data_IF_156834744374
#
_entry.id   IF_156834744374
#
_cell.length_a   1.000
_cell.length_b   1.000
_cell.length_c   1.000
_cell.angle_alpha   90.00
_cell.angle_beta   90.00
_cell.angle_gamma   90.00
#
_symmetry.space_group_name_H-M   'P 1'
#
loop_
_entity.id
_entity.type
_entity.pdbx_description
1 polymer ?
#
# COMPACT_ATOMS: atom_id res chain seq x y z
N UNK A 1 -4.65 -5.18 -0.98
CA UNK A 1 -4.90 -5.81 -0.57
C UNK A 1 -5.18 -7.39 -1.82
N UNK A 2 -6.48 -8.07 -2.11
CA UNK A 2 -6.23 -8.75 -3.54
C UNK A 2 -7.14 -7.82 -4.53
N UNK A 3 -6.85 -7.84 -5.75
CA UNK A 3 -7.16 -7.51 -6.54
C UNK A 3 -8.89 -7.56 -6.95
N UNK A 4 -9.24 -8.59 -6.52
CA UNK A 4 -10.70 -8.63 -6.49
C UNK A 4 -11.40 -8.12 -5.19
N UNK A 5 -10.57 -8.06 -3.83
CA UNK A 5 -11.69 -6.92 -3.10
C UNK A 5 -12.18 -5.23 -3.66
N UNK A 6 -10.82 -5.17 -4.41
CA UNK A 6 -10.39 -3.62 -4.85
C UNK A 6 -11.46 -3.25 -5.87
N UNK A 7 -11.72 -4.65 -7.07
CA UNK A 7 -12.66 -4.35 -7.53
C UNK A 7 -14.20 -4.39 -7.20
N UNK A 8 -15.15 -5.04 -6.26
CA UNK A 8 -15.66 -5.51 -5.84
C UNK A 8 -16.31 -4.14 -4.75
N UNK A 9 -14.97 -3.51 -4.26
CA UNK A 9 -15.27 -2.47 -3.42
C UNK A 9 -15.71 -1.54 -4.64
N UNK A 10 -14.89 -1.29 -5.46
CA UNK A 10 -15.34 -0.05 -6.63
C UNK A 10 -16.64 -0.50 -7.27
N UNK A 11 -17.03 -1.56 -7.43
CA UNK A 11 -18.44 -1.38 -8.11
C UNK A 11 -19.64 -1.17 -6.90
N UNK A 12 -19.58 -1.59 -5.37
CA UNK A 12 -20.23 -0.96 -4.52
C UNK A 12 -20.57 0.19 -4.55
N UNK A 13 -19.60 0.76 -4.34
CA UNK A 13 -18.83 2.57 -4.43
C UNK A 13 -20.04 3.09 -5.68
N UNK A 14 -20.09 2.71 -6.75
CA UNK A 14 -20.15 3.23 -7.96
C UNK A 14 -21.44 3.40 -8.21
N UNK A 15 -22.74 1.90 -7.86
CA UNK A 15 -23.67 1.69 -7.33
C UNK A 15 -24.30 3.03 -6.28
N UNK A 16 -23.63 2.62 -5.52
CA UNK A 16 -24.16 3.72 -4.39
C UNK A 16 -23.96 4.89 -4.86
N UNK A 17 -22.96 5.60 -5.50
CA UNK A 17 -22.63 7.04 -6.06
C UNK A 17 -23.39 7.44 -7.33
N UNK A 18 -23.95 6.24 -7.51
CA UNK A 18 -24.50 6.79 -9.17
C UNK A 18 -23.29 7.12 -10.41
N UNK A 19 -22.14 6.10 -10.13
CA UNK A 19 -20.89 6.61 -11.23
C UNK A 19 -21.04 5.60 -12.11
N UNK A 20 -19.88 5.71 -12.88
CA UNK A 20 -20.11 4.97 -14.27
C UNK A 20 -18.88 3.54 -13.77
N UNK A 21 -19.24 2.33 -12.95
CA UNK A 21 -18.96 1.34 -12.64
C UNK A 21 -17.52 1.14 -13.40
N UNK A 22 -17.86 1.10 -15.18
CA UNK A 22 -16.56 0.07 -15.88
C UNK A 22 -15.38 1.30 -15.12
N UNK A 23 -15.65 3.01 -14.95
CA UNK A 23 -14.47 3.88 -14.38
C UNK A 23 -14.16 3.73 -13.61
N UNK A 24 -15.28 3.78 -12.11
CA UNK A 24 -14.45 3.15 -11.25
C UNK A 24 -13.50 1.93 -10.59
N UNK A 25 -14.57 0.87 -11.29
CA UNK A 25 -13.65 -0.21 -11.07
C UNK A 25 -12.09 -0.52 -11.75
N UNK A 26 -12.23 0.41 -13.10
CA UNK A 26 -10.69 0.60 -13.46
C UNK A 26 -9.99 1.29 -12.52
N UNK A 27 -10.65 2.59 -12.27
CA UNK A 27 -9.29 3.16 -11.16
C UNK A 27 -9.34 2.08 -9.97
N UNK A 28 -10.33 1.70 -9.13
CA UNK A 28 -9.92 0.64 -8.33
C UNK A 28 -8.79 -0.43 -8.22
N UNK A 29 -8.62 -0.77 -9.41
CA UNK A 29 -8.07 -2.38 -10.08
C UNK A 29 -6.62 -1.30 -10.60
N UNK A 30 -6.72 -0.18 -11.72
CA UNK A 30 -5.20 0.10 -12.13
C UNK A 30 -3.84 0.42 -11.41
N UNK A 31 -3.93 0.52 -10.06
CA UNK A 31 -3.03 0.72 -9.34
C UNK A 31 -1.84 -0.34 -9.38
N UNK A 32 -2.51 -1.58 -9.49
CA UNK A 32 -2.23 -3.20 -9.22
C UNK A 32 -1.53 -3.36 -10.79
N UNK A 33 -1.65 -2.45 -11.94
CA UNK A 33 -1.21 -3.01 -13.44
C UNK A 33 -0.17 -3.04 -13.22
N UNK A 34 1.12 -2.31 -12.32
CA UNK A 34 2.14 -2.40 -12.26
C UNK A 34 2.78 -3.76 -11.97
N UNK A 35 1.98 -5.12 -11.10
CA UNK A 35 2.44 -6.06 -11.47
C UNK A 35 2.24 -7.27 -13.06
N UNK A 36 1.97 -6.51 -13.71
CA UNK A 36 1.95 -6.56 -15.31
C UNK A 36 2.71 -5.86 -16.18
N UNK A 37 3.08 -4.62 -15.84
CA UNK A 37 4.09 -3.96 -16.47
C UNK A 37 5.51 -4.06 -16.04
N UNK A 38 5.91 -4.83 -15.19
CA UNK A 38 7.34 -5.48 -14.47
C UNK A 38 7.59 -4.08 -13.77
N UNK A 39 6.76 -2.75 -13.35
CA UNK A 39 6.96 -1.74 -12.55
C UNK A 39 7.25 -2.35 -10.80
N UNK A 40 7.98 -1.74 -10.18
CA UNK A 40 8.38 -1.93 -9.09
C UNK A 40 7.03 -1.63 -7.89
N UNK A 41 5.92 -3.06 -7.61
CA UNK A 41 4.67 -2.67 -6.83
C UNK A 41 5.08 -1.67 -5.91
N UNK A 42 3.93 -0.69 -5.69
CA UNK A 42 3.24 0.48 -4.56
C UNK A 42 5.22 1.36 -4.99
N UNK A 43 4.43 1.88 -6.16
CA UNK A 43 5.62 3.00 -6.27
C UNK A 43 4.77 4.65 -7.07
N UNK A 44 5.32 4.51 -8.68
CA UNK A 44 4.28 5.39 -9.02
C UNK A 44 2.92 5.56 -9.10
N UNK A 45 2.49 4.23 -9.55
CA UNK A 45 0.62 3.77 -9.54
C UNK A 45 -0.05 3.92 -8.32
N UNK A 46 0.74 3.83 -7.20
CA UNK A 46 0.03 4.07 -5.62
C UNK A 46 0.25 5.26 -5.30
N UNK A 47 0.74 6.73 -5.72
CA UNK A 47 1.12 7.84 -5.42
C UNK A 47 0.35 9.17 -5.79
N UNK A 48 -0.02 10.10 -5.42
CA UNK A 48 -0.73 11.40 -5.65
C UNK A 48 -0.19 11.52 -7.10
N UNK A 49 1.22 11.19 -7.53
CA UNK A 49 1.71 12.13 -8.60
C UNK A 49 1.02 11.21 -9.83
N UNK A 50 0.47 9.72 -9.69
CA UNK A 50 -0.25 9.39 -10.73
C UNK A 50 -1.94 9.84 -10.71
N UNK A 51 -2.66 9.84 -9.35
CA UNK A 51 -3.79 9.18 -9.18
C UNK A 51 -4.01 11.20 -9.43
N UNK A 52 -3.41 12.47 -9.55
CA UNK A 52 -3.68 13.67 -10.09
C UNK A 52 -4.07 13.90 -11.22
N UNK A 53 -2.99 13.62 -11.77
CA UNK A 53 -2.67 13.09 -13.18
C UNK A 53 -3.83 12.41 -13.74
N UNK A 54 -3.79 11.54 -13.50
CA UNK A 54 -4.78 10.71 -13.76
C UNK A 54 -6.57 11.11 -14.04
N UNK A 55 -6.83 11.82 -12.80
CA UNK A 55 -7.75 12.34 -12.58
C UNK A 55 -8.20 13.23 -13.88
N UNK A 56 -7.28 14.97 -13.53
CA UNK A 56 -7.09 15.08 -14.55
C UNK A 56 -7.53 15.26 -15.67
N UNK A 57 -6.91 14.72 -16.29
CA UNK A 57 -6.91 13.91 -17.72
C UNK A 57 -8.13 13.31 -17.76
N UNK A 58 -8.94 12.39 -17.25
CA UNK A 58 -9.62 11.85 -17.26
C UNK A 58 -11.34 12.88 -17.42
N UNK A 59 -11.02 13.72 -16.33
CA UNK A 59 -11.96 15.37 -16.29
C UNK A 59 -12.21 15.34 -17.76
N UNK A 60 -10.67 16.28 -18.09
CA UNK A 60 -10.67 16.80 -19.54
C UNK A 60 -11.20 16.58 -20.73
N UNK A 61 -10.95 15.02 -20.51
CA UNK A 61 -11.28 14.32 -21.95
C UNK A 61 -12.91 13.59 -22.21
N UNK A 62 -13.54 13.24 -20.87
CA UNK A 62 -14.59 12.39 -20.22
C UNK A 62 -15.62 12.99 -19.85
N UNK A 63 -15.33 14.70 -18.74
CA UNK A 63 -16.07 15.22 -18.04
C UNK A 63 -15.98 15.25 -16.62
N UNK A 64 -16.50 15.89 -16.15
CA UNK A 64 -16.44 15.89 -14.70
C UNK A 64 -16.46 14.96 -13.60
N UNK A 65 -17.85 14.02 -14.67
CA UNK A 65 -18.39 12.55 -13.81
C UNK A 65 -17.40 11.84 -13.68
N UNK A 66 -16.58 11.14 -15.29
CA UNK A 66 -15.83 10.41 -15.12
C UNK A 66 -14.58 10.59 -14.43
N UNK A 67 -13.94 11.85 -14.03
CA UNK A 67 -12.96 12.11 -13.29
C UNK A 67 -12.94 11.97 -12.22
N UNK A 68 -14.80 12.34 -11.40
CA UNK A 68 -14.62 11.76 -9.78
C UNK A 68 -15.14 10.35 -9.67
N UNK A 69 -15.32 9.86 -10.92
CA UNK A 69 -15.24 7.99 -11.06
C UNK A 69 -14.06 7.52 -10.82
N UNK A 70 -13.60 7.88 -11.36
CA UNK A 70 -12.09 7.21 -11.40
C UNK A 70 -11.42 7.83 -10.35
N UNK A 71 -11.44 9.36 -9.55
CA UNK A 71 -11.01 9.34 -8.45
C UNK A 71 -11.59 8.76 -6.99
N UNK A 72 -12.72 8.36 -7.40
CA UNK A 72 -13.59 7.59 -6.00
C UNK A 72 -12.92 6.34 -6.00
N UNK A 73 -12.80 5.23 -7.44
CA UNK A 73 -11.95 4.12 -7.91
C UNK A 73 -10.42 4.21 -7.32
N UNK A 74 -9.58 5.10 -7.53
CA UNK A 74 -8.56 5.38 -7.31
C UNK A 74 -7.88 5.70 -5.44
N UNK A 75 -8.98 6.29 -5.25
CA UNK A 75 -9.40 6.76 -3.60
C UNK A 75 -9.56 5.70 -3.02
N UNK A 76 -10.66 4.50 -3.34
CA UNK A 76 -10.85 3.21 -2.52
C UNK A 76 -9.53 2.27 -2.50
N UNK A 77 -8.41 2.26 -3.70
CA UNK A 77 -7.25 1.48 -3.82
C UNK A 77 -6.44 1.48 -2.85
N UNK A 78 -6.52 3.06 -2.85
CA UNK A 78 -4.85 3.64 -1.64
C UNK A 78 -5.57 3.70 -0.19
N UNK A 79 -7.08 3.72 -0.06
CA UNK A 79 -7.90 3.38 1.32
C UNK A 79 -7.39 2.51 1.94
N UNK A 80 -8.40 0.88 1.30
CA UNK A 80 -8.16 -0.21 1.38
C UNK A 80 -6.52 -0.83 1.75
N UNK A 81 -5.32 -0.83 0.74
CA UNK A 81 -3.98 -0.17 0.95
C UNK A 81 -3.33 0.32 2.18
N UNK A 82 -3.90 1.58 2.54
CA UNK A 82 -3.42 2.10 3.86
C UNK A 82 -4.06 1.56 5.38
N UNK A 83 -5.13 0.70 4.97
CA UNK A 83 -5.69 0.06 6.13
C UNK A 83 -4.35 -1.20 6.48
N UNK A 84 -4.20 -1.53 5.64
CA UNK A 84 -3.16 -2.67 5.56
C UNK A 84 -1.57 -2.62 6.35
N UNK A 85 -1.37 -3.59 6.65
CA UNK A 85 0.44 -2.99 7.11
C UNK A 85 1.69 -2.73 6.29
N UNK A 86 1.29 -2.41 5.21
CA UNK A 86 1.91 -2.23 4.53
C UNK A 86 2.18 -0.81 3.97
N UNK A 87 0.81 -0.45 3.69
CA UNK A 87 0.64 1.25 3.83
C UNK A 87 0.61 1.82 2.34
N UNK A 88 1.11 2.92 2.01
CA UNK A 88 1.16 3.13 0.73
C UNK A 88 2.13 4.41 0.76
N UNK A 89 2.84 4.79 -0.54
CA UNK A 89 4.01 5.50 -0.88
C UNK A 89 3.06 7.09 -1.29
N UNK A 90 1.90 7.56 -0.40
CA UNK A 90 1.75 8.67 -1.09
C UNK A 90 2.19 9.69 -1.76
N UNK A 91 3.50 10.13 -1.22
CA UNK A 91 4.25 11.03 -2.06
C UNK A 91 5.66 10.26 -2.24
N UNK A 92 5.74 9.42 -2.76
CA UNK A 92 6.44 8.70 -3.87
C UNK A 92 7.10 9.64 -4.80
N UNK A 93 8.18 10.03 -5.21
CA UNK A 93 9.27 9.20 -4.31
C UNK A 93 9.98 9.27 -3.17
N UNK A 94 9.06 10.14 -2.53
CA UNK A 94 9.69 10.60 -0.99
C UNK A 94 9.66 8.86 -0.03
N UNK A 95 10.72 8.60 0.61
CA UNK A 95 10.68 7.68 1.81
C UNK A 95 9.67 7.41 2.03
N UNK A 96 8.50 7.95 2.76
CA UNK A 96 8.02 8.14 3.54
C UNK A 96 6.59 7.29 3.23
N UNK A 97 5.90 5.93 3.80
CA UNK A 97 4.51 5.53 3.88
C UNK A 97 3.40 5.61 4.75
N UNK A 98 2.25 5.90 4.14
CA UNK A 98 1.44 6.23 5.31
C UNK A 98 0.28 5.17 5.27
N UNK A 99 -0.33 5.00 6.55
CA UNK A 99 -1.03 4.07 6.33
C UNK A 99 -1.63 3.79 8.17
N UNK A 100 -2.77 3.38 8.29
CA UNK A 100 -3.64 3.00 9.68
C UNK A 100 -2.98 1.52 10.11
N UNK A 101 -2.20 0.34 9.38
CA UNK A 101 -1.80 -0.59 9.61
C UNK A 101 -2.80 -1.66 10.86
N UNK A 102 -4.37 -1.68 10.06
CA UNK A 102 -4.82 -2.27 10.90
C UNK A 102 -4.54 -4.01 10.98
N UNK A 103 -4.72 -4.12 9.53
CA UNK A 103 -4.60 -5.57 9.38
C UNK A 103 -3.42 -6.22 7.99
N UNK A 104 -2.96 -7.71 8.30
CA UNK A 104 -2.03 -7.42 6.97
C UNK A 104 -2.94 -8.39 5.85
N UNK A 105 -2.23 -7.81 4.59
CA UNK A 105 -3.27 -8.21 3.26
C UNK A 105 -3.65 -9.23 3.13
N UNK A 106 -3.16 -10.68 3.75
CA UNK A 106 -3.63 -11.12 3.36
C UNK A 106 -4.51 -12.03 4.55
N UNK A 107 -5.15 -11.00 5.32
CA UNK A 107 -6.31 -10.90 6.13
C UNK A 107 -7.37 -11.72 5.62
N UNK A 108 -8.24 -12.74 6.20
CA UNK A 108 -9.09 -13.24 5.18
C UNK A 108 -10.21 -12.82 5.81
N UNK A 109 -10.41 -12.32 7.14
CA UNK A 109 -11.57 -12.16 7.90
C UNK A 109 -11.70 -10.56 7.47
N UNK A 110 -10.32 -9.47 7.56
CA UNK A 110 -10.27 -8.42 6.94
C UNK A 110 -11.15 -8.26 5.07
N UNK A 111 -10.54 -8.85 4.73
CA UNK A 111 -11.16 -9.59 2.80
C UNK A 111 -12.78 -9.51 2.93
N UNK A 112 -12.76 -10.65 3.72
CA UNK A 112 -14.33 -11.19 3.86
C UNK A 112 -15.35 -9.90 4.31
N UNK A 113 -14.75 -9.14 5.17
CA UNK A 113 -15.44 -7.99 5.66
C UNK A 113 -15.74 -6.57 4.46
N UNK A 114 -14.50 -6.79 3.93
CA UNK A 114 -14.84 -5.50 2.57
C UNK A 114 -15.82 -6.42 1.41
N UNK A 115 -15.85 -7.48 1.27
CA UNK A 115 -16.91 -8.23 0.24
C UNK A 115 -18.17 -7.79 0.84
N UNK A 116 -18.42 -8.24 1.71
CA UNK A 116 -19.93 -7.74 2.93
C UNK A 116 -19.99 -6.75 2.70
N UNK A 117 -19.19 -5.40 2.81
CA UNK A 117 -19.36 -3.74 2.65
C UNK A 117 -19.90 -3.83 1.35
N UNK A 118 -18.76 -4.38 0.05
CA UNK A 118 -19.16 -3.94 -0.81
C UNK A 118 -20.79 -4.78 -1.69
N UNK A 119 -20.63 -5.55 -0.79
CA UNK A 119 -22.51 -6.62 -1.37
C UNK A 119 -23.39 -5.53 -0.90
N UNK A 120 -23.43 -5.18 0.96
CA UNK A 120 -24.31 -4.64 1.38
C UNK A 120 -24.62 -3.11 0.62
N UNK A 121 -23.33 -2.21 -0.30
CA UNK A 121 -23.32 -0.91 -0.95
C UNK A 121 -24.48 -1.76 -2.14
N UNK A 122 -23.92 -2.90 -2.72
CA UNK A 122 -24.63 -3.20 -4.05
C UNK A 122 -26.25 -3.06 -3.71
N UNK A 123 -26.81 -4.34 -2.35
CA UNK A 123 -28.21 -4.56 -2.44
C UNK A 123 -28.51 -3.25 -1.97
N UNK A 124 -28.32 -2.27 -1.39
CA UNK A 124 -29.09 -1.36 -0.54
C UNK A 124 -28.85 -0.17 -1.42
N UNK A 125 -28.28 0.38 -2.95
CA UNK A 125 -27.91 1.26 -3.54
C UNK A 125 -29.48 1.77 -3.54
N UNK A 126 -30.57 1.50 -3.33
CA UNK A 126 -31.27 2.88 -3.96
C UNK A 126 -31.77 3.18 -2.75
N UNK A 127 -31.79 2.64 -1.34
CA UNK A 127 -31.62 3.55 -0.16
C UNK A 127 -30.29 4.72 -0.05
N UNK A 128 -29.62 3.88 -0.26
CA UNK A 128 -28.00 5.08 -0.02
C UNK A 128 -28.40 6.37 -1.29
N UNK A 129 -28.34 5.40 -2.61
CA UNK A 129 -28.80 7.09 -3.00
C UNK A 129 -30.02 7.85 -3.34
N UNK A 130 -30.92 7.31 -2.50
CA UNK A 130 -32.08 7.76 -1.85
C UNK A 130 -32.05 8.97 -1.01
N UNK A 131 -31.07 8.47 0.38
CA UNK A 131 -30.52 9.50 1.32
C UNK A 131 -29.32 10.33 0.30
N UNK A 132 -28.44 10.17 -0.71
CA UNK A 132 -27.77 10.73 -0.78
C UNK A 132 -28.49 12.02 -1.63
N UNK A 133 -29.68 11.66 -2.72
CA UNK A 133 -30.30 12.76 -3.11
C UNK A 133 -30.98 14.04 -2.57
N UNK A 134 -31.79 13.05 -1.19
CA UNK A 134 -32.53 13.52 -0.02
C UNK A 134 -31.76 15.09 -0.19
N UNK A 135 -30.01 15.34 -0.05
CA UNK A 135 -29.22 15.99 -0.06
C UNK A 135 -29.20 16.76 -1.29
N UNK A 136 -29.82 18.15 -1.60
CA UNK A 136 -29.19 18.78 -2.63
C UNK A 136 -28.39 18.54 -3.82
N UNK A 137 -28.40 17.39 -4.61
CA UNK A 137 -27.55 16.71 -5.76
C UNK A 137 -26.02 17.50 -5.75
N UNK A 138 -25.93 18.51 -5.70
CA UNK A 138 -24.46 19.77 -5.14
C UNK A 138 -23.92 19.63 -4.33
N UNK A 139 -24.70 19.18 -3.24
CA UNK A 139 -23.86 19.36 -1.88
C UNK A 139 -23.03 17.79 -1.62
N UNK A 140 -24.14 16.73 -2.17
CA UNK A 140 -23.77 15.65 -1.88
C UNK A 140 -22.31 15.25 -2.89
N UNK A 141 -22.13 15.71 -3.87
CA UNK A 141 -20.71 15.66 -4.74
C UNK A 141 -19.59 16.51 -4.05
N UNK A 142 -20.17 17.97 -3.30
CA UNK A 142 -18.99 18.36 -2.28
C UNK A 142 -18.79 17.53 -1.18
N UNK A 143 -19.74 17.11 -0.64
CA UNK A 143 -19.69 15.93 0.25
C UNK A 143 -18.87 14.75 0.18
N UNK A 144 -19.00 13.73 -1.18
CA UNK A 144 -17.97 12.92 -1.17
C UNK A 144 -16.66 13.56 -1.52
N UNK A 145 -16.25 14.65 -2.34
CA UNK A 145 -15.03 15.62 -2.18
C UNK A 145 -14.64 16.26 -1.42
N UNK A 146 -15.02 16.28 -0.16
CA UNK A 146 -14.45 16.83 0.87
C UNK A 146 -14.25 15.70 1.97
N UNK A 147 -15.02 14.65 1.84
CA UNK A 147 -14.48 13.19 2.31
C UNK A 147 -12.90 12.54 1.72
N UNK A 148 -13.11 12.73 0.10
CA UNK A 148 -11.83 12.14 0.17
C UNK A 148 -10.57 12.74 0.64
N UNK A 149 -10.45 14.22 0.39
CA UNK A 149 -9.76 15.19 0.82
C UNK A 149 -9.47 14.67 2.15
N UNK A 150 -10.35 15.05 3.35
CA UNK A 150 -10.43 14.70 5.26
C UNK A 150 -9.69 13.41 4.85
N UNK A 151 -9.84 12.51 4.13
CA UNK A 151 -9.13 10.97 3.94
C UNK A 151 -7.77 11.24 3.90
N UNK A 152 -7.81 11.82 2.69
CA UNK A 152 -5.68 11.92 2.48
C UNK A 152 -5.39 13.24 2.87
N UNK A 153 -6.01 13.89 3.95
CA UNK A 153 -5.19 14.81 4.93
C UNK A 153 -5.38 14.13 6.02
N UNK A 154 -5.86 13.36 6.60
CA UNK A 154 -5.82 12.45 8.10
C UNK A 154 -4.83 11.02 7.73
N UNK A 155 -4.25 10.53 6.02
CA UNK A 155 -3.45 10.11 5.77
C UNK A 155 -1.84 10.54 5.86
N UNK A 156 -2.00 11.52 5.30
CA UNK A 156 -0.65 12.47 5.08
C UNK A 156 -0.05 12.59 6.83
N UNK A 157 -1.49 12.40 7.85
CA UNK A 157 -0.98 12.67 9.53
C UNK A 157 -0.34 11.95 9.68
N UNK A 158 -0.59 10.26 9.25
CA UNK A 158 -0.55 9.15 9.67
C UNK A 158 0.90 8.35 9.15
N UNK A 159 1.53 8.81 9.19
CA UNK A 159 3.02 8.25 8.24
C UNK A 159 3.26 7.14 9.36
N UNK A 160 3.83 6.04 8.69
CA UNK A 160 4.21 4.64 9.07
C UNK A 160 5.93 4.96 9.95
N UNK A 161 6.13 4.90 11.62
CA UNK A 161 7.00 4.86 11.85
C UNK A 161 7.72 3.59 11.77
N UNK A 162 9.17 3.59 11.67
CA UNK A 162 10.23 3.11 12.37
C UNK A 162 10.80 2.85 13.32
N UNK A 163 11.04 1.25 14.09
CA UNK A 163 11.46 1.61 15.68
C UNK A 163 12.69 1.05 15.51
N UNK A 164 13.59 2.20 15.47
CA UNK A 164 15.67 2.33 15.74
C UNK A 164 15.41 1.18 16.99
N UNK A 165 16.35 0.50 16.22
CA UNK A 165 16.64 -0.80 17.17
C UNK A 165 17.88 -1.58 16.88
N UNK A 166 18.92 -1.78 17.87
CA UNK A 166 19.49 -2.77 17.37
C UNK A 166 19.31 -4.42 17.02
N UNK A 167 20.48 -5.24 16.46
CA UNK A 167 20.03 -6.30 15.63
C UNK A 167 19.75 -7.63 16.80
N UNK A 168 20.60 -7.29 18.29
CA UNK A 168 20.35 -7.81 19.12
C UNK A 168 18.67 -7.61 19.98
N UNK A 169 17.67 -6.55 20.07
CA UNK A 169 16.49 -6.37 20.15
C UNK A 169 15.78 -6.43 18.96
N UNK A 170 15.83 -6.61 17.81
CA UNK A 170 15.11 -7.22 16.76
C UNK A 170 14.87 -8.22 16.99
N UNK A 171 16.01 -9.42 17.31
CA UNK A 171 16.10 -10.97 17.22
C UNK A 171 15.24 -11.08 18.91
N UNK A 172 15.17 -10.72 19.87
CA UNK A 172 14.60 -10.68 20.57
C UNK A 172 13.38 -10.23 20.78
N UNK A 173 12.62 -9.70 20.00
CA UNK A 173 11.12 -9.05 19.81
C UNK A 173 10.40 -10.57 19.25
N UNK A 174 9.11 -10.34 20.61
CA UNK A 174 8.73 -11.89 20.34
C UNK A 174 7.57 -11.17 19.10
N UNK A 175 7.12 -9.81 18.99
CA UNK A 175 6.40 -9.45 18.27
C UNK A 175 6.40 -9.01 16.39
N UNK A 176 5.98 -9.21 15.22
CA UNK A 176 6.31 -8.66 14.16
C UNK A 176 6.31 -6.97 13.98
N UNK A 177 7.90 -5.93 13.91
CA UNK A 177 7.50 -5.05 14.20
C UNK A 177 8.05 -4.16 13.02
N UNK A 178 8.31 -2.73 12.54
CA UNK A 178 8.83 -2.31 11.86
C UNK A 178 10.08 -1.82 12.72
N UNK A 179 11.12 -2.46 11.95
CA UNK A 179 12.44 -2.05 12.58
C UNK A 179 13.21 -0.66 11.67
N UNK A 180 13.83 0.22 11.83
CA UNK A 180 15.04 0.50 11.19
C UNK A 180 16.45 0.32 11.99
N UNK A 181 17.22 -0.69 11.61
CA UNK A 181 18.72 -1.17 11.70
C UNK A 181 19.63 -1.07 11.14
N UNK A 182 20.78 -0.33 11.70
CA UNK A 182 22.20 -0.35 11.22
C UNK A 182 22.89 -1.79 11.80
N UNK A 183 23.62 -1.87 10.82
CA UNK A 183 25.01 -2.45 10.93
C UNK A 183 25.79 -2.85 9.60
N UNK A 184 26.72 -3.67 9.65
CA UNK A 184 27.50 -3.93 8.38
C UNK A 184 26.90 -5.66 7.74
N UNK A 185 27.42 -5.81 6.89
CA UNK A 185 27.33 -6.69 5.82
C UNK A 185 27.72 -8.03 6.10
N UNK A 186 27.74 -8.84 6.71
CA UNK A 186 28.90 -10.13 7.42
C UNK A 186 28.90 -11.22 6.64
N UNK A 187 27.74 -11.40 5.28
CA UNK A 187 27.64 -12.48 4.55
C UNK A 187 28.09 -12.13 3.15
N UNK A 188 28.36 -13.05 1.96
CA UNK A 188 28.06 -12.51 0.70
C UNK A 188 26.55 -12.08 0.35
N UNK A 189 26.53 -11.28 -0.55
CA UNK A 189 24.80 -11.00 -0.60
C UNK A 189 24.88 -11.67 -1.86
N UNK A 190 23.43 -12.66 -1.70
CA UNK A 190 23.11 -13.76 -3.23
C UNK A 190 21.44 -13.27 -3.49
N UNK A 191 21.53 -13.55 -5.16
CA UNK A 191 20.38 -13.18 -5.43
C UNK A 191 19.67 -14.95 -5.16
N UNK A 192 18.59 -14.38 -4.74
CA UNK A 192 17.17 -15.20 -4.44
C UNK A 192 16.14 -15.15 -4.98
N UNK A 193 15.33 -16.31 -5.69
CA UNK A 193 13.83 -16.25 -6.06
C UNK A 193 13.37 -16.82 -5.37
N UNK A 194 12.13 -15.91 -4.72
CA UNK A 194 10.28 -16.67 -4.45
C UNK A 194 9.75 -17.51 -4.84
N UNK A 195 9.24 -18.31 -4.68
CA UNK A 195 8.28 -18.98 -5.31
C UNK A 195 7.16 -18.53 -5.91
N UNK A 196 7.04 -17.51 -6.20
CA UNK A 196 5.80 -16.76 -6.39
C UNK A 196 6.78 -15.77 -7.85
N UNK A 197 8.10 -16.01 -7.80
CA UNK A 197 8.75 -15.28 -8.95
C UNK A 197 9.53 -13.98 -8.20
N UNK A 198 9.39 -13.34 -7.42
CA UNK A 198 9.68 -12.31 -6.99
C UNK A 198 11.04 -12.42 -6.65
N UNK A 199 12.39 -11.41 -7.18
CA UNK A 199 13.88 -11.65 -6.97
C UNK A 199 13.71 -10.23 -5.79
N UNK A 200 15.39 -11.62 -5.25
CA UNK A 200 15.52 -10.88 -3.54
C UNK A 200 17.15 -10.73 -3.68
N UNK A 201 17.75 -9.85 -3.00
CA UNK A 201 19.06 -9.90 -2.25
C UNK A 201 18.98 -10.22 -1.03
N UNK A 202 19.77 -11.44 -0.60
CA UNK A 202 19.67 -12.43 0.59
C UNK A 202 20.84 -12.00 1.02
N UNK A 203 21.28 -11.63 2.86
CA UNK A 203 22.20 -11.33 2.99
C UNK A 203 22.15 -11.07 4.22
N UNK A 204 22.76 -11.29 5.47
CA UNK A 204 23.31 -11.51 6.95
C UNK A 204 23.85 -9.52 7.44
N UNK A 205 23.07 -9.05 8.03
CA UNK A 205 23.54 -7.96 8.50
C UNK A 205 23.99 -8.50 9.94
N UNK A 206 25.49 -7.55 10.36
CA UNK A 206 25.63 -8.28 11.86
C UNK A 206 25.74 -6.52 12.51
N UNK A 207 25.42 -6.98 13.75
CA UNK A 207 26.94 -6.19 14.30
C UNK A 207 27.85 -6.94 15.27
N UNK A 208 27.97 -5.95 16.65
CA UNK A 208 29.16 -6.89 17.39
C UNK A 208 29.29 -8.28 17.96
N UNK A 209 27.38 -8.35 18.29
CA UNK A 209 27.02 -9.27 18.83
C UNK A 209 25.97 -9.94 18.85
N UNK A 210 25.65 -9.75 17.53
CA UNK A 210 24.35 -10.49 16.80
C UNK A 210 24.18 -10.26 15.26
N UNK A 211 23.40 -11.32 14.66
CA UNK A 211 23.17 -11.46 13.22
C UNK A 211 21.76 -11.48 13.17
N UNK A 212 21.42 -10.94 11.90
CA UNK A 212 19.71 -11.38 11.03
C UNK A 212 19.74 -11.28 9.59
N UNK A 213 19.40 -12.43 9.34
CA UNK A 213 18.84 -12.08 7.86
C UNK A 213 18.15 -11.42 7.15
N UNK A 214 18.69 -10.92 5.95
CA UNK A 214 17.47 -9.48 5.68
C UNK A 214 17.23 -10.21 4.18
N UNK A 215 16.22 -10.04 3.68
CA UNK A 215 15.42 -10.24 2.88
C UNK A 215 15.01 -9.14 1.41
N UNK A 216 15.57 -8.24 0.89
CA UNK A 216 16.09 -7.36 0.05
C UNK A 216 15.14 -7.58 -0.86
N UNK A 217 14.21 -6.84 -1.65
CA UNK A 217 13.43 -7.07 -2.73
C UNK A 217 14.34 -5.85 -3.87
N UNK A 218 14.52 -6.62 -5.06
CA UNK A 218 15.08 -5.95 -6.31
C UNK A 218 14.85 -4.85 -6.52
N UNK A 219 13.43 -4.08 -6.28
CA UNK A 219 13.30 -3.33 -6.51
C UNK A 219 13.39 -2.00 -5.63
N UNK A 220 14.18 -2.24 -4.24
CA UNK A 220 14.74 -1.32 -3.39
C UNK A 220 16.34 -0.73 -3.81
N UNK A 221 16.09 0.95 -4.22
CA UNK A 221 16.93 1.38 -5.42
C UNK A 221 18.57 1.12 -5.14
N UNK A 222 18.84 0.52 -3.62
CA UNK A 222 20.13 0.27 -3.69
C UNK A 222 20.65 -1.00 -3.81
N UNK A 223 21.56 -1.07 -5.16
CA UNK A 223 21.85 -2.80 -5.39
C UNK A 223 22.86 -3.05 -5.34
N UNK A 224 24.09 -2.23 -5.20
CA UNK A 224 25.20 -1.95 -4.81
C UNK A 224 25.66 -2.63 -3.14
N UNK A 225 25.28 -3.64 -3.01
CA UNK A 225 25.53 -4.14 -1.64
C UNK A 225 26.72 -5.57 -1.79
N UNK A 226 27.77 -5.66 -0.81
CA UNK A 226 28.65 -5.86 -0.56
C UNK A 226 29.10 -6.09 0.62
N UNK A 227 29.71 -7.44 0.82
CA UNK A 227 30.06 -7.87 2.30
C UNK A 227 31.32 -6.96 2.87
N UNK A 228 31.26 -6.37 3.76
CA UNK A 228 31.75 -5.17 4.15
C UNK A 228 31.17 -3.74 4.48
N UNK A 229 30.10 -3.65 3.80
CA UNK A 229 29.29 -2.40 3.93
C UNK A 229 28.38 -2.06 4.86
N UNK A 230 28.73 -1.33 5.37
CA UNK A 230 27.67 -0.27 6.55
C UNK A 230 26.42 -0.19 6.05
N UNK A 231 25.89 0.28 6.31
CA UNK A 231 24.12 0.13 5.82
C UNK A 231 23.33 0.30 7.12
N UNK A 232 21.80 1.48 7.04
CA UNK A 232 20.91 1.46 7.60
C UNK A 232 19.88 1.03 6.95
N UNK A 233 19.12 0.29 7.24
CA UNK A 233 18.00 -0.24 6.19
C UNK A 233 16.64 -0.37 7.69
N UNK A 234 16.06 -0.06 6.89
CA UNK A 234 14.04 0.18 7.23
C UNK A 234 13.37 -1.14 6.72
N UNK A 235 12.73 -1.90 7.66
CA UNK A 235 11.63 -2.88 7.02
C UNK A 235 11.06 -3.47 8.19
N UNK A 236 10.57 -4.58 7.79
CA UNK A 236 9.58 -5.59 8.86
C UNK A 236 10.36 -6.98 9.22
N UNK A 237 10.73 -6.91 10.98
CA UNK A 237 11.12 -7.71 11.67
C UNK A 237 9.49 -8.88 11.54
N UNK A 238 9.84 -10.25 11.13
CA UNK A 238 9.19 -11.34 11.31
C UNK A 238 9.83 -12.69 11.75
N UNK A 239 9.14 -13.33 12.43
CA UNK A 239 9.82 -14.84 13.24
C UNK A 239 8.39 -15.90 12.81
N UNK A 240 7.92 -15.38 11.59
CA UNK A 240 6.90 -16.38 10.61
C UNK A 240 7.62 -17.43 10.20
N UNK A 241 8.99 -17.19 9.57
CA UNK A 241 9.70 -18.11 9.65
C UNK A 241 10.87 -18.98 10.17
N UNK A 242 11.65 -19.79 9.73
CA UNK A 242 12.07 -21.00 10.90
C UNK A 242 13.13 -20.12 11.17
N UNK A 243 13.34 -18.79 11.39
CA UNK A 243 14.55 -18.08 11.43
C UNK A 243 13.97 -16.43 12.27
N UNK A 244 14.78 -15.84 12.96
CA UNK A 244 14.00 -14.12 12.72
C UNK A 244 14.66 -13.79 11.52
N UNK A 245 13.97 -12.84 11.33
CA UNK A 245 14.51 -12.19 9.75
C UNK A 245 13.89 -11.18 9.43
N UNK A 246 14.60 -9.79 8.49
CA UNK A 246 14.13 -8.34 8.40
C UNK A 246 13.51 -8.62 7.04
N UNK A 247 12.53 -8.94 6.26
CA UNK A 247 11.83 -8.68 5.39
C UNK A 247 11.03 -7.35 4.97
N UNK A 248 10.88 -7.39 3.72
CA UNK A 248 9.82 -6.09 2.90
C UNK A 248 10.87 -4.36 3.29
N UNK A 249 11.93 -4.84 3.19
CA UNK A 249 13.13 -4.03 3.44
C UNK A 249 12.44 -3.09 2.39
N UNK A 250 12.25 -1.57 2.92
CA UNK A 250 11.89 -0.48 2.07
C UNK A 250 13.09 0.52 1.93
N UNK A 251 13.64 0.83 2.80
CA UNK A 251 15.30 1.23 2.15
C UNK A 251 16.04 0.73 2.85
N UNK A 252 17.07 1.02 2.31
CA UNK A 252 18.31 1.07 2.71
C UNK A 252 19.58 2.41 2.15
N UNK A 253 20.29 2.40 3.37
CA UNK A 253 21.66 3.77 2.95
C UNK A 253 22.26 3.25 3.19
N UNK A 254 23.64 3.39 2.76
CA UNK A 254 25.02 3.44 2.89
C UNK A 254 26.00 4.40 3.22
#
# INVERSE_FOLDING_TARGET
MNTITHALIGLGLSEALMLNPLIVIIGAVIPDIDYLINLPHRTITHSLLFIIPACLITWRLKGKRAGLALLVGLTSHLMLDAATTQGVPLLYPLSNYYGFSLFNSNNQLANLTVIIIAFLLIVNKDSVNEYLFSLKRGWALKGVLGSITALFLILLLTPINYQLMSIKQVKQSSSESRVEVTGFICSNVSPEKSNSGNEYQVFTLCDETSNITVWKGAWVLENNLSKGDVIQLSGRFTTKFSQPEIYYVKSVSK
#
